data_IF_449039575728
#
_entry.id   IF_449039575728
#
_cell.length_a   1.000
_cell.length_b   1.000
_cell.length_c   1.000
_cell.angle_alpha   90.00
_cell.angle_beta   90.00
_cell.angle_gamma   90.00
#
_symmetry.space_group_name_H-M   'P 1'
#
loop_
_entity.id
_entity.type
_entity.pdbx_description
1 polymer ?
#
# COMPACT_ATOMS: atom_id res chain seq x y z
N UNK A 1 9.23 -23.98 -41.67
CA UNK A 1 9.38 -24.36 -39.97
C UNK A 1 10.29 -25.88 -39.47
N UNK A 2 11.04 -25.61 -39.49
CA UNK A 2 11.76 -26.90 -38.99
C UNK A 2 11.14 -27.60 -37.65
N UNK A 3 11.59 -28.82 -37.43
CA UNK A 3 10.87 -29.58 -36.30
C UNK A 3 11.64 -29.02 -35.11
N UNK A 4 12.89 -28.58 -35.01
CA UNK A 4 13.47 -27.58 -34.19
C UNK A 4 12.87 -26.17 -34.13
N UNK A 5 12.43 -25.72 -34.60
CA UNK A 5 12.13 -24.03 -34.92
C UNK A 5 10.35 -24.26 -34.56
N UNK A 6 9.86 -25.67 -34.51
CA UNK A 6 8.40 -25.31 -33.69
C UNK A 6 8.54 -25.39 -32.13
N UNK A 7 9.27 -26.22 -32.44
CA UNK A 7 9.86 -26.93 -30.78
C UNK A 7 10.44 -25.57 -29.66
N UNK A 8 11.23 -24.84 -30.26
CA UNK A 8 11.49 -23.80 -29.96
C UNK A 8 10.85 -22.36 -29.85
N UNK A 9 9.72 -22.44 -30.69
CA UNK A 9 8.50 -21.82 -30.11
C UNK A 9 7.73 -22.12 -29.07
N UNK A 10 7.23 -23.32 -28.75
CA UNK A 10 6.44 -23.62 -27.93
C UNK A 10 7.37 -23.59 -26.40
N UNK A 11 9.01 -23.35 -26.74
CA UNK A 11 9.56 -22.58 -25.39
C UNK A 11 9.17 -20.80 -25.15
N UNK A 12 9.68 -20.58 -26.41
CA UNK A 12 9.12 -19.17 -26.16
C UNK A 12 7.60 -18.49 -25.65
N UNK A 13 6.92 -19.72 -26.19
CA UNK A 13 5.01 -19.11 -25.99
C UNK A 13 5.08 -19.03 -24.55
N UNK A 14 6.07 -20.56 -23.61
CA UNK A 14 5.54 -20.89 -22.44
C UNK A 14 6.83 -19.81 -21.90
N UNK A 15 7.61 -19.60 -21.64
CA UNK A 15 8.58 -17.87 -21.29
C UNK A 15 7.63 -16.78 -21.27
N UNK A 16 7.07 -16.38 -22.29
CA UNK A 16 6.12 -15.57 -22.56
C UNK A 16 5.08 -15.82 -21.16
N UNK A 17 4.12 -16.90 -20.96
CA UNK A 17 3.20 -16.98 -20.42
C UNK A 17 3.48 -17.04 -18.87
N UNK A 18 4.70 -16.96 -18.54
CA UNK A 18 5.16 -17.43 -17.43
C UNK A 18 6.03 -15.72 -16.94
N UNK A 19 6.17 -15.14 -18.10
CA UNK A 19 6.97 -13.88 -18.00
C UNK A 19 5.77 -12.51 -17.58
N UNK A 20 4.89 -12.62 -18.11
CA UNK A 20 4.02 -11.72 -18.47
C UNK A 20 3.48 -11.49 -16.75
N UNK A 21 2.72 -12.47 -16.04
CA UNK A 21 2.54 -12.23 -14.64
C UNK A 21 3.27 -11.63 -14.28
N UNK A 22 4.91 -12.08 -13.93
CA UNK A 22 6.10 -11.51 -12.97
C UNK A 22 6.40 -9.79 -13.34
N UNK A 23 6.04 -9.59 -14.51
CA UNK A 23 5.90 -8.14 -14.95
C UNK A 23 4.85 -7.52 -14.73
N UNK A 24 3.28 -7.86 -15.29
CA UNK A 24 2.35 -7.24 -14.89
C UNK A 24 2.09 -6.71 -13.37
N UNK A 25 2.65 -8.10 -12.47
CA UNK A 25 2.65 -7.65 -10.60
C UNK A 25 3.17 -6.97 -10.23
N UNK A 26 4.48 -7.21 -10.76
CA UNK A 26 5.50 -6.10 -10.55
C UNK A 26 5.64 -4.57 -10.98
N UNK A 27 5.21 -4.45 -12.18
CA UNK A 27 4.61 -3.02 -12.86
C UNK A 27 3.30 -2.54 -12.08
N UNK A 28 2.66 -3.53 -11.94
CA UNK A 28 1.41 -3.29 -10.80
C UNK A 28 1.38 -2.46 -9.54
N UNK A 29 2.83 -3.22 -9.12
CA UNK A 29 2.49 -2.62 -7.30
C UNK A 29 3.60 -1.28 -8.16
N UNK A 30 4.03 -0.79 -9.20
CA UNK A 30 5.03 0.15 -9.13
C UNK A 30 6.51 0.58 -9.04
N UNK A 31 7.05 -0.91 -9.66
CA UNK A 31 8.35 -1.14 -9.65
C UNK A 31 8.89 -1.47 -10.92
N UNK A 32 10.19 -1.17 -11.46
CA UNK A 32 11.11 -1.48 -12.15
C UNK A 32 11.14 -3.09 -12.14
N UNK A 33 11.19 -4.38 -13.31
CA UNK A 33 11.83 -5.25 -12.94
C UNK A 33 13.17 -5.49 -13.14
N UNK A 34 13.39 -4.65 -14.22
CA UNK A 34 15.11 -4.53 -14.01
C UNK A 34 15.85 -4.40 -12.83
N UNK A 35 15.72 -3.95 -11.79
CA UNK A 35 16.10 -3.11 -10.64
C UNK A 35 16.05 -4.35 -9.75
N UNK A 36 15.46 -5.44 -9.89
CA UNK A 36 15.48 -6.69 -9.47
C UNK A 36 16.63 -8.03 -9.60
N UNK A 37 16.48 -9.11 -8.73
CA UNK A 37 17.30 -10.07 -9.01
C UNK A 37 16.17 -11.14 -9.21
N UNK A 38 16.47 -12.00 -10.28
CA UNK A 38 15.77 -13.43 -10.69
C UNK A 38 15.97 -14.31 -9.36
N UNK A 39 15.42 -14.68 -8.69
CA UNK A 39 15.31 -15.99 -7.79
C UNK A 39 14.61 -17.11 -8.76
N UNK A 40 15.33 -18.53 -8.59
CA UNK A 40 14.89 -19.19 -9.69
C UNK A 40 14.80 -20.77 -8.97
N UNK A 41 13.63 -21.15 -8.74
CA UNK A 41 13.47 -22.81 -8.17
C UNK A 41 12.46 -23.66 -9.18
N UNK A 42 12.40 -24.74 -8.38
CA UNK A 42 11.76 -25.86 -8.92
C UNK A 42 12.41 -26.63 -10.06
N UNK A 43 11.89 -27.82 -10.48
CA UNK A 43 12.85 -29.16 -11.54
C UNK A 43 13.23 -27.79 -12.88
N UNK A 44 11.87 -27.32 -13.42
CA UNK A 44 12.06 -26.54 -14.50
C UNK A 44 12.60 -25.18 -14.37
N UNK A 45 13.06 -24.61 -13.73
CA UNK A 45 13.04 -23.05 -13.88
C UNK A 45 14.51 -22.68 -14.21
N UNK A 46 15.51 -23.43 -13.79
CA UNK A 46 16.49 -23.10 -14.82
C UNK A 46 16.72 -23.29 -16.28
N UNK A 47 15.89 -24.22 -16.47
CA UNK A 47 15.76 -23.95 -18.14
C UNK A 47 14.83 -22.42 -19.05
N UNK A 48 14.41 -21.83 -17.98
CA UNK A 48 13.82 -20.78 -18.25
C UNK A 48 14.38 -19.44 -18.13
N UNK A 49 15.23 -19.99 -17.14
CA UNK A 49 15.89 -18.58 -16.25
C UNK A 49 16.18 -17.40 -17.12
N UNK A 50 17.15 -17.94 -17.76
CA UNK A 50 17.79 -16.69 -18.75
C UNK A 50 16.77 -15.74 -20.13
N UNK A 51 16.00 -16.55 -20.39
CA UNK A 51 15.06 -16.09 -21.30
C UNK A 51 14.15 -15.28 -20.39
N UNK A 52 13.42 -15.91 -19.16
CA UNK A 52 12.79 -15.42 -18.73
C UNK A 52 13.68 -13.72 -18.10
N UNK A 53 14.66 -13.75 -17.78
CA UNK A 53 15.12 -12.50 -16.81
C UNK A 53 15.52 -11.70 -17.95
N UNK A 54 15.88 -12.02 -19.40
CA UNK A 54 16.66 -10.83 -20.44
C UNK A 54 15.09 -10.36 -20.92
N UNK A 55 13.99 -11.13 -21.27
CA UNK A 55 12.57 -10.46 -21.13
C UNK A 55 12.15 -9.75 -20.27
N UNK A 56 12.43 -9.80 -18.79
CA UNK A 56 11.96 -8.67 -17.79
C UNK A 56 13.10 -7.73 -17.63
N UNK A 57 14.30 -7.90 -18.03
CA UNK A 57 15.69 -6.71 -18.00
C UNK A 57 16.37 -6.71 -17.03
N UNK A 58 16.28 -8.36 -16.50
CA UNK A 58 17.07 -8.50 -15.04
C UNK A 58 18.56 -9.21 -15.49
N UNK A 59 19.26 -8.15 -14.53
CA UNK A 59 20.54 -8.47 -15.03
C UNK A 59 21.02 -9.81 -14.18
N UNK A 60 20.49 -10.50 -12.77
CA UNK A 60 21.22 -11.14 -11.96
C UNK A 60 20.25 -12.26 -11.78
N UNK A 61 20.56 -13.70 -12.10
CA UNK A 61 20.20 -14.80 -11.89
C UNK A 61 20.47 -15.36 -10.56
N UNK A 62 19.43 -16.07 -9.80
CA UNK A 62 20.10 -16.45 -8.16
C UNK A 62 19.41 -17.61 -8.28
N UNK A 63 20.14 -18.93 -8.85
CA UNK A 63 19.85 -20.68 -8.39
C UNK A 63 20.44 -21.09 -7.20
N UNK A 64 19.53 -21.05 -6.51
CA UNK A 64 19.27 -22.05 -5.28
C UNK A 64 19.90 -23.34 -5.43
N UNK A 65 20.94 -24.05 -4.12
CA UNK A 65 21.51 -24.95 -4.50
C UNK A 65 20.46 -26.42 -4.25
N UNK A 66 19.00 -25.73 -3.66
CA UNK A 66 18.08 -26.61 -3.27
C UNK A 66 16.98 -26.09 -4.35
N UNK A 67 17.59 -25.70 -5.02
CA UNK A 67 16.44 -25.54 -6.30
C UNK A 67 15.01 -26.15 -6.20
N UNK A 68 15.07 -27.27 -6.61
CA UNK A 68 14.27 -28.83 -7.13
C UNK A 68 14.03 -28.80 -5.87
N UNK A 69 13.98 -28.75 -4.62
CA UNK A 69 13.38 -28.71 -3.41
C UNK A 69 12.86 -28.11 -2.43
N UNK A 70 13.45 -26.18 -2.98
CA UNK A 70 13.11 -25.32 -2.21
C UNK A 70 11.64 -25.04 -1.71
N UNK A 71 10.67 -25.49 -1.88
CA UNK A 71 9.71 -26.02 -0.76
C UNK A 71 9.94 -26.72 0.21
N UNK A 72 10.59 -27.73 0.07
CA UNK A 72 10.28 -28.73 1.54
C UNK A 72 11.45 -27.58 2.53
N UNK A 73 12.21 -27.36 1.47
CA UNK A 73 13.64 -26.64 2.58
C UNK A 73 12.98 -25.48 3.15
N UNK A 74 12.26 -24.47 2.54
CA UNK A 74 11.38 -23.24 3.16
C UNK A 74 10.67 -24.25 4.23
N UNK A 75 10.02 -25.33 4.34
CA UNK A 75 9.33 -25.50 5.32
C UNK A 75 9.77 -26.57 6.70
N UNK A 76 11.49 -26.84 5.84
CA UNK A 76 11.89 -27.33 7.42
C UNK A 76 12.88 -25.87 8.39
N UNK A 77 12.75 -25.09 7.09
CA UNK A 77 13.86 -23.79 7.83
C UNK A 77 12.36 -22.92 8.69
N UNK A 78 11.21 -23.19 8.24
CA UNK A 78 10.27 -22.16 8.73
C UNK A 78 9.88 -22.39 10.41
N UNK A 79 9.62 -21.62 11.10
CA UNK A 79 9.67 -21.36 12.81
C UNK A 79 7.73 -21.83 12.93
N UNK A 80 7.72 -22.65 13.62
CA UNK A 80 6.49 -23.17 13.62
C UNK A 80 5.43 -22.12 14.90
N UNK A 81 4.43 -21.43 14.01
CA UNK A 81 3.63 -20.35 14.98
C UNK A 81 2.45 -20.83 15.34
N UNK A 82 1.97 -20.74 16.21
CA UNK A 82 0.89 -20.66 17.13
C UNK A 82 0.02 -19.47 17.54
N UNK A 83 -1.30 -18.84 16.65
CA UNK A 83 -1.57 -17.79 17.14
C UNK A 83 -2.76 -17.64 18.07
N UNK A 84 -2.90 -16.94 19.12
CA UNK A 84 -4.36 -16.76 19.96
C UNK A 84 -4.84 -15.52 19.80
N UNK A 85 -6.11 -15.43 19.87
CA UNK A 85 -6.74 -13.76 19.76
C UNK A 85 -7.91 -13.44 20.73
N UNK A 86 -8.27 -12.73 21.09
CA UNK A 86 -9.23 -12.23 21.81
C UNK A 86 -9.69 -11.00 21.39
N UNK A 87 -11.15 -10.91 21.55
CA UNK A 87 -12.11 -9.59 21.46
C UNK A 87 -11.60 -8.20 22.37
N UNK A 88 -11.48 -6.80 22.16
CA UNK A 88 -11.33 -6.00 23.10
C UNK A 88 -12.40 -4.84 22.58
N UNK A 89 -12.90 -3.92 23.25
CA UNK A 89 -13.34 -2.73 23.02
C UNK A 89 -13.45 -1.54 24.47
N UNK A 90 -11.84 -1.45 24.78
CA UNK A 90 -11.26 -0.50 25.27
C UNK A 90 -10.42 0.53 24.63
N UNK A 91 -11.19 2.02 24.91
CA UNK A 91 -10.27 3.08 25.05
C UNK A 91 -8.61 3.24 25.37
N UNK A 92 -7.86 3.04 24.58
CA UNK A 92 -6.44 3.06 25.13
C UNK A 92 -6.21 4.65 25.96
N UNK A 93 -5.33 4.28 26.57
CA UNK A 93 -4.75 6.05 27.22
C UNK A 93 -3.11 5.53 27.71
N UNK A 94 -2.67 6.58 27.11
CA UNK A 94 -0.83 6.78 27.47
C UNK A 94 -0.82 6.88 28.89
N UNK A 95 -1.54 7.48 29.57
CA UNK A 95 -0.97 7.94 31.25
C UNK A 95 -1.55 7.14 32.12
N UNK A 96 -2.41 6.13 31.68
CA UNK A 96 -3.41 4.82 32.57
C UNK A 96 -2.19 3.96 33.18
N UNK A 97 -1.18 3.95 33.72
CA UNK A 97 -0.40 2.99 34.18
C UNK A 97 -1.02 2.43 35.77
N UNK A 98 -1.42 1.45 35.54
CA UNK A 98 -2.06 0.70 36.45
C UNK A 98 -3.71 0.44 35.70
N UNK A 99 -4.14 0.90 34.76
CA UNK A 99 -6.08 0.65 34.41
C UNK A 99 -5.98 -0.32 33.31
N UNK A 100 -6.30 0.56 32.14
CA UNK A 100 -6.56 -0.48 30.89
C UNK A 100 -4.91 -1.27 30.82
N UNK A 101 -3.74 -0.63 30.70
CA UNK A 101 -2.28 -1.65 30.03
C UNK A 101 -3.03 -2.85 31.35
N UNK A 102 -2.74 -2.79 32.37
CA UNK A 102 -2.80 -3.49 33.49
C UNK A 102 -3.48 -4.88 32.92
N UNK A 103 -5.11 -4.58 32.84
CA UNK A 103 -5.89 -5.43 32.11
C UNK A 103 -5.37 -6.28 31.31
N UNK A 104 -4.76 -5.32 29.91
CA UNK A 104 -4.15 -5.88 28.79
C UNK A 104 -3.24 -6.53 28.66
N UNK A 105 -2.19 -6.45 29.80
CA UNK A 105 -0.93 -7.14 30.21
C UNK A 105 -1.49 -8.36 30.72
N UNK A 106 -2.49 -8.79 31.72
CA UNK A 106 -3.29 -9.75 32.18
C UNK A 106 -3.53 -10.54 31.05
N UNK A 107 -4.29 -10.21 30.18
CA UNK A 107 -4.91 -10.53 28.97
C UNK A 107 -3.97 -11.42 28.01
N UNK A 108 -3.10 -10.41 28.03
CA UNK A 108 -1.66 -11.14 27.17
C UNK A 108 -0.82 -12.08 27.60
N UNK A 109 -0.84 -12.04 29.21
CA UNK A 109 -0.25 -13.77 29.55
C UNK A 109 -1.25 -14.41 29.90
N UNK A 110 -2.36 -14.06 29.86
CA UNK A 110 -3.75 -15.40 29.34
C UNK A 110 -3.63 -15.66 28.00
N UNK A 111 -3.27 -15.18 27.19
CA UNK A 111 -3.43 -15.55 25.76
C UNK A 111 -2.10 -16.40 25.30
N UNK A 112 -1.05 -16.25 26.13
CA UNK A 112 0.32 -16.70 25.91
C UNK A 112 0.10 -18.37 26.25
N UNK A 113 -0.79 -18.77 27.44
CA UNK A 113 -0.95 -20.17 27.73
C UNK A 113 -1.00 -21.09 26.80
N UNK A 114 -2.37 -20.73 25.51
CA UNK A 114 -2.70 -21.66 24.65
C UNK A 114 -1.81 -22.15 23.90
N UNK A 115 -0.70 -21.35 23.17
CA UNK A 115 0.04 -21.06 22.47
C UNK A 115 1.58 -21.60 22.69
N UNK A 116 1.65 -21.59 23.60
CA UNK A 116 2.86 -22.47 24.81
C UNK A 116 2.82 -23.96 25.04
N UNK A 117 1.54 -24.32 25.01
CA UNK A 117 1.02 -25.64 25.43
C UNK A 117 1.15 -26.46 24.24
N UNK A 118 0.89 -25.40 22.73
CA UNK A 118 0.30 -26.27 21.87
C UNK A 118 2.07 -26.17 21.00
N UNK A 119 2.90 -25.15 21.41
CA UNK A 119 4.20 -25.68 21.07
C UNK A 119 5.15 -26.81 21.74
N UNK A 120 4.66 -26.68 22.98
CA UNK A 120 5.29 -27.44 23.78
C UNK A 120 4.93 -28.90 23.20
N UNK A 121 3.65 -28.85 23.54
CA UNK A 121 3.04 -30.58 22.41
C UNK A 121 4.12 -30.91 21.22
N UNK A 122 4.29 -29.84 20.71
CA UNK A 122 5.04 -29.78 19.49
C UNK A 122 6.91 -30.42 19.76
N UNK A 123 6.73 -30.03 20.75
CA UNK A 123 8.56 -29.99 21.27
C UNK A 123 9.42 -29.35 21.68
N UNK A 124 8.70 -28.35 21.76
CA UNK A 124 9.68 -27.06 22.06
C UNK A 124 9.25 -26.39 22.94
N UNK A 125 10.87 -26.60 23.78
CA UNK A 125 11.04 -25.73 25.30
C UNK A 125 10.96 -24.83 25.34
N UNK A 126 10.89 -24.14 26.66
CA UNK A 126 10.44 -23.03 27.29
C UNK A 126 11.00 -22.07 26.54
N UNK A 127 13.07 -22.12 26.32
CA UNK A 127 13.48 -21.31 25.96
C UNK A 127 14.00 -21.26 24.33
N UNK A 128 13.07 -21.50 23.78
CA UNK A 128 13.21 -21.55 21.98
C UNK A 128 11.73 -21.37 21.60
N UNK A 129 10.28 -20.92 22.60
CA UNK A 129 9.76 -20.14 22.47
C UNK A 129 9.40 -18.48 22.66
N UNK A 130 9.14 -17.51 21.36
CA UNK A 130 9.37 -16.00 21.62
C UNK A 130 8.19 -15.95 21.63
N UNK A 131 7.76 -14.83 22.11
CA UNK A 131 5.87 -14.03 21.69
C UNK A 131 6.49 -13.05 21.29
N UNK A 132 5.41 -12.51 20.16
CA UNK A 132 5.35 -10.91 19.43
C UNK A 132 4.03 -10.76 20.25
N UNK A 133 3.05 -9.70 20.68
CA UNK A 133 2.14 -9.31 21.51
C UNK A 133 1.65 -8.08 20.38
N UNK A 134 0.71 -8.30 20.43
CA UNK A 134 0.30 -7.56 19.50
C UNK A 134 -1.54 -7.01 19.86
N UNK A 135 -1.78 -5.05 19.39
CA UNK A 135 -2.85 -5.02 20.32
C UNK A 135 -3.37 -4.05 18.33
N UNK A 136 -4.29 -4.55 17.99
CA UNK A 136 -5.32 -4.21 16.82
C UNK A 136 -5.73 -2.81 17.65
N UNK A 137 -5.53 -1.27 16.94
CA UNK A 137 -6.17 -0.75 17.46
C UNK A 137 -6.45 0.40 16.53
N UNK A 138 -7.37 1.12 16.69
CA UNK A 138 -7.91 2.03 15.49
C UNK A 138 -8.87 3.10 16.69
N UNK A 139 -8.46 4.54 15.77
CA UNK A 139 -9.30 5.50 16.01
C UNK A 139 -10.86 5.39 16.13
N UNK A 140 -11.33 5.91 17.39
CA UNK A 140 -13.11 5.99 17.07
C UNK A 140 -13.82 6.32 15.81
N UNK A 141 -14.60 5.57 15.65
CA UNK A 141 -15.64 5.40 14.43
C UNK A 141 -14.79 5.46 13.08
N UNK A 142 -13.44 5.30 12.88
CA UNK A 142 -13.31 4.03 11.98
C UNK A 142 -13.50 3.08 12.14
N UNK A 143 -13.32 1.67 10.96
CA UNK A 143 -13.59 0.42 10.85
C UNK A 143 -12.25 -0.31 10.66
N UNK A 144 -10.43 0.12 9.94
CA UNK A 144 -9.92 -0.32 10.03
C UNK A 144 -8.77 -0.33 10.95
N UNK A 145 -8.61 -1.07 11.63
CA UNK A 145 -7.91 -1.68 12.55
C UNK A 145 -6.22 -1.99 12.52
N UNK A 146 -5.23 -1.32 12.71
CA UNK A 146 -3.76 -1.47 12.69
C UNK A 146 -3.34 -2.28 13.49
N UNK A 147 -2.67 -3.42 13.12
CA UNK A 147 -2.21 -4.26 14.18
C UNK A 147 -0.97 -3.34 14.54
N UNK A 148 -0.75 -3.10 15.91
CA UNK A 148 0.45 -2.66 16.35
C UNK A 148 1.00 -3.69 16.87
N UNK A 149 2.47 -4.01 16.65
CA UNK A 149 3.37 -4.82 17.55
C UNK A 149 3.78 -4.04 18.56
N UNK A 150 4.19 -4.61 20.13
CA UNK A 150 4.70 -3.77 21.03
C UNK A 150 5.85 -3.47 20.65
N UNK A 151 6.17 -2.34 21.38
CA UNK A 151 7.72 -1.79 20.61
C UNK A 151 8.76 -2.59 21.11
N UNK A 152 9.89 -3.13 20.78
CA UNK A 152 10.88 -3.44 21.21
C UNK A 152 11.77 -2.45 21.96
N UNK A 153 12.61 -3.37 22.84
CA UNK A 153 13.34 -2.56 23.84
C UNK A 153 14.20 -1.49 22.62
N UNK A 154 14.63 -1.87 22.32
CA UNK A 154 15.73 -0.99 21.12
C UNK A 154 14.99 0.04 20.45
N UNK A 155 13.52 -0.01 20.04
CA UNK A 155 12.55 0.71 19.87
C UNK A 155 12.26 1.89 20.39
N UNK A 156 11.65 1.33 21.56
CA UNK A 156 11.11 1.87 22.57
C UNK A 156 12.29 3.32 23.13
N UNK A 157 13.41 2.47 23.34
CA UNK A 157 14.51 3.68 23.83
C UNK A 157 14.83 4.82 22.50
N UNK A 158 14.91 4.13 21.35
CA UNK A 158 15.17 5.35 20.45
C UNK A 158 14.16 6.34 20.04
N UNK A 159 12.53 5.32 20.11
CA UNK A 159 11.60 6.12 19.79
C UNK A 159 10.57 6.35 21.02
N UNK A 160 10.55 6.04 22.10
CA UNK A 160 9.55 6.14 23.19
C UNK A 160 10.05 6.58 24.35
N UNK A 161 11.01 6.64 24.48
CA UNK A 161 12.20 7.55 26.20
C UNK A 161 12.04 5.58 26.85
N UNK A 162 11.94 4.83 26.38
CA UNK A 162 12.08 3.53 27.06
C UNK A 162 10.18 2.86 27.55
N UNK A 163 9.73 3.50 26.73
CA UNK A 163 8.01 3.44 27.00
C UNK A 163 8.18 1.80 26.11
N UNK A 164 8.27 -0.02 26.43
CA UNK A 164 8.15 -0.54 26.09
C UNK A 164 6.76 -0.77 25.59
N UNK A 165 5.25 0.15 26.28
CA UNK A 165 3.96 -0.07 26.72
C UNK A 165 3.56 0.80 25.57
N UNK A 166 4.32 1.56 24.69
CA UNK A 166 4.09 2.60 23.95
C UNK A 166 2.77 2.19 22.72
N UNK A 167 2.13 1.86 22.63
CA UNK A 167 1.04 1.01 21.86
C UNK A 167 0.67 2.39 21.13
N UNK A 168 0.14 3.25 21.93
CA UNK A 168 -0.58 4.57 21.44
C UNK A 168 0.37 5.58 20.57
N UNK A 169 1.45 5.45 21.11
CA UNK A 169 2.48 6.12 19.93
C UNK A 169 2.79 5.73 18.97
N UNK A 170 3.07 4.50 18.72
CA UNK A 170 3.20 3.50 17.85
C UNK A 170 2.14 2.92 16.79
N UNK A 171 0.97 3.29 17.67
CA UNK A 171 -0.43 3.28 16.48
C UNK A 171 -0.44 4.84 15.58
N UNK A 172 -0.29 6.07 16.69
CA UNK A 172 -0.10 6.93 15.66
C UNK A 172 1.36 7.29 14.82
N UNK A 173 2.04 6.44 15.18
CA UNK A 173 3.24 6.47 13.68
C UNK A 173 3.10 5.77 13.21
N UNK A 174 2.51 4.57 13.58
CA UNK A 174 2.13 4.01 12.45
C UNK A 174 0.81 3.94 10.87
N UNK A 175 0.14 5.09 11.76
CA UNK A 175 -1.20 5.58 11.08
C UNK A 175 -0.86 6.62 10.30
N UNK A 176 0.41 7.44 10.75
CA UNK A 176 0.50 8.49 9.93
C UNK A 176 1.90 8.03 8.86
N UNK A 177 2.18 6.89 9.09
CA UNK A 177 3.19 5.86 8.06
C UNK A 177 2.43 4.84 7.03
N UNK A 178 1.38 4.93 7.22
CA UNK A 178 0.21 4.66 6.30
C UNK A 178 -0.51 4.77 5.75
N UNK A 179 -0.50 6.13 6.52
CA UNK A 179 -1.91 6.99 5.95
C UNK A 179 -1.96 8.07 6.24
N UNK A 180 -0.55 9.00 6.21
CA UNK A 180 -0.36 10.10 6.39
C UNK A 180 -0.83 11.19 7.26
N UNK A 181 -1.67 11.18 8.38
CA UNK A 181 -2.09 11.44 9.17
C UNK A 181 -2.75 10.79 10.55
N UNK A 182 -3.26 11.98 11.56
CA UNK A 182 -3.51 11.48 12.91
C UNK A 182 -4.48 11.92 13.39
N UNK A 183 -5.05 11.42 14.31
CA UNK A 183 -6.72 12.05 14.62
C UNK A 183 -6.65 12.45 16.18
N UNK A 184 -6.13 13.43 16.67
CA UNK A 184 -5.45 13.46 17.83
C UNK A 184 -7.03 14.12 19.04
N UNK A 185 -7.72 14.72 18.39
CA UNK A 185 -9.09 14.67 18.85
C UNK A 185 -10.24 13.21 19.04
N UNK A 186 -9.47 12.22 18.47
CA UNK A 186 -10.35 10.62 18.70
C UNK A 186 -9.67 9.82 19.95
N UNK A 187 -10.78 9.47 20.52
CA UNK A 187 -10.00 8.09 21.31
C UNK A 187 -9.72 6.88 20.43
N UNK A 188 -8.37 6.48 20.92
CA UNK A 188 -8.07 5.19 20.67
C UNK A 188 -9.03 3.81 21.04
N UNK A 189 -9.45 3.17 20.39
CA UNK A 189 -10.26 1.94 20.66
C UNK A 189 -8.93 0.53 20.33
N UNK A 190 -9.01 -0.15 21.53
CA UNK A 190 -8.25 -1.38 21.24
C UNK A 190 -9.64 -2.77 20.72
N UNK A 191 -9.13 -2.96 19.44
CA UNK A 191 -10.41 -3.96 19.26
C UNK A 191 -10.22 -5.31 19.90
N UNK A 192 -9.15 -5.85 19.05
CA UNK A 192 -8.67 -7.07 19.82
C UNK A 192 -6.98 -6.95 20.61
N UNK A 193 -6.77 -8.10 21.39
CA UNK A 193 -5.72 -8.73 22.17
C UNK A 193 -5.42 -9.90 21.12
N UNK A 194 -3.85 -9.97 19.99
CA UNK A 194 -3.59 -11.41 19.46
C UNK A 194 -2.20 -11.12 19.87
N UNK A 195 -2.25 -12.52 20.60
CA UNK A 195 -0.89 -12.88 20.88
C UNK A 195 -0.09 -14.32 19.65
N UNK A 196 0.88 -13.75 19.33
CA UNK A 196 1.65 -15.11 18.40
C UNK A 196 2.92 -15.44 19.20
N UNK A 197 2.47 -16.98 19.17
CA UNK A 197 3.40 -17.78 19.25
C UNK A 197 4.26 -18.50 18.47
N UNK A 198 5.63 -18.28 18.71
CA UNK A 198 6.79 -18.79 17.78
C UNK A 198 8.17 -19.57 17.99
N UNK A 199 7.58 -20.95 18.48
CA UNK A 199 8.90 -21.86 18.05
C UNK A 199 9.88 -21.99 17.50
N UNK A 200 11.18 -21.47 17.90
CA UNK A 200 12.53 -21.19 17.15
C UNK A 200 12.61 -22.43 16.74
N UNK A 201 13.17 -22.89 15.79
CA UNK A 201 13.68 -24.76 15.31
C UNK A 201 15.12 -24.04 15.17
N UNK A 202 15.27 -22.79 14.60
CA UNK A 202 16.74 -22.48 14.53
C UNK A 202 17.18 -21.49 15.02
N UNK A 203 18.94 -21.03 15.55
CA UNK A 203 18.99 -19.57 15.89
C UNK A 203 20.02 -20.09 15.01
N UNK A 204 19.59 -19.56 13.72
CA UNK A 204 20.62 -19.23 12.39
C UNK A 204 21.11 -18.10 12.03
N UNK A 205 21.71 -17.33 13.21
CA UNK A 205 22.55 -16.32 12.53
C UNK A 205 22.95 -16.62 10.92
N UNK A 206 22.49 -16.46 10.04
CA UNK A 206 23.25 -17.03 8.77
C UNK A 206 23.10 -15.34 7.71
N UNK A 207 24.14 -15.04 7.48
CA UNK A 207 23.98 -13.97 6.85
C UNK A 207 23.14 -14.31 5.41
N UNK A 208 22.83 -12.82 4.77
CA UNK A 208 21.79 -13.00 3.70
C UNK A 208 22.27 -13.32 2.28
N UNK A 209 21.41 -13.56 1.66
CA UNK A 209 22.24 -14.24 0.09
C UNK A 209 22.69 -12.82 -0.19
N UNK A 210 22.27 -11.92 -0.09
CA UNK A 210 22.46 -10.13 -0.45
C UNK A 210 24.17 -10.42 0.04
N UNK A 211 24.22 -10.25 1.28
CA UNK A 211 25.41 -10.69 1.88
C UNK A 211 26.44 -11.48 1.57
N UNK A 212 26.50 -12.57 1.37
CA UNK A 212 26.72 -13.82 1.29
C UNK A 212 27.63 -13.56 -0.68
N UNK A 213 27.09 -13.14 -1.68
CA UNK A 213 27.39 -12.56 -2.86
C UNK A 213 28.24 -11.15 -2.73
N UNK A 214 27.83 -10.30 -1.85
CA UNK A 214 28.94 -9.17 -1.95
C UNK A 214 30.55 -9.80 -1.16
N UNK A 215 30.46 -10.93 -0.25
CA UNK A 215 31.94 -11.48 0.28
C UNK A 215 32.07 -12.88 -0.61
N UNK A 216 31.42 -13.40 -1.54
CA UNK A 216 31.92 -13.87 -2.58
C UNK A 216 32.51 -13.49 -3.58
N UNK A 217 33.80 -14.08 -4.33
CA UNK A 217 34.30 -14.69 -5.44
C UNK A 217 33.97 -15.22 -6.41
N UNK A 218 33.01 -14.90 -7.30
CA UNK A 218 32.11 -15.56 -8.17
C UNK A 218 33.80 -16.32 -9.55
N UNK A 219 33.59 -17.49 -9.38
CA UNK A 219 34.67 -17.98 -10.19
C UNK A 219 34.32 -18.31 -11.46
N UNK A 220 34.47 -18.04 -12.56
CA UNK A 220 33.49 -18.34 -13.92
C UNK A 220 34.15 -20.67 -13.99
N UNK A 221 33.45 -20.90 -14.20
CA UNK A 221 33.11 -22.57 -14.43
C UNK A 221 34.34 -22.75 -15.77
N UNK A 222 35.55 -23.20 -15.02
CA UNK A 222 37.04 -22.56 -16.21
C UNK A 222 36.39 -24.35 -17.04
N UNK A 223 37.06 -24.15 -18.69
CA UNK A 223 37.09 -25.10 -19.36
C UNK A 223 38.09 -26.19 -18.82
N UNK A 224 37.48 -27.59 -19.26
CA UNK A 224 38.24 -28.83 -18.25
C UNK A 224 37.30 -29.59 -17.55
N UNK A 225 36.24 -28.48 -16.69
CA UNK A 225 35.12 -29.53 -16.01
C UNK A 225 34.26 -29.86 -16.79
N UNK A 226 33.92 -29.89 -18.08
CA UNK A 226 32.98 -30.24 -18.98
C UNK A 226 32.67 -31.82 -19.05
N UNK A 227 31.24 -32.39 -18.58
CA UNK A 227 30.98 -33.67 -18.51
C UNK A 227 30.87 -34.88 -19.82
N UNK A 228 30.23 -33.55 -20.86
CA UNK A 228 30.16 -33.79 -22.08
C UNK A 228 29.59 -32.40 -22.89
N UNK A 229 29.82 -32.50 -24.56
CA UNK A 229 29.03 -32.25 -25.52
C UNK A 229 27.56 -33.03 -25.82
N UNK A 230 26.86 -31.72 -25.81
CA UNK A 230 25.40 -31.79 -27.42
C UNK A 230 25.36 -30.58 -27.82
N UNK A 231 24.59 -30.79 -29.00
CA UNK A 231 23.79 -30.15 -29.64
C UNK A 231 22.71 -29.74 -29.06
N UNK A 232 22.50 -28.41 -29.05
CA UNK A 232 21.43 -27.83 -28.35
C UNK A 232 20.72 -26.74 -29.74
N UNK A 233 19.70 -26.55 -29.65
CA UNK A 233 19.26 -25.72 -30.36
C UNK A 233 18.41 -24.17 -29.43
N UNK A 234 18.98 -23.33 -30.11
CA UNK A 234 19.21 -22.01 -29.57
C UNK A 234 18.44 -21.14 -30.63
N UNK A 235 18.30 -19.83 -30.24
CA UNK A 235 17.69 -18.77 -31.29
C UNK A 235 18.93 -18.08 -32.10
N UNK A 236 18.63 -18.84 -33.28
CA UNK A 236 19.70 -18.82 -34.59
C UNK A 236 20.43 -20.21 -34.89
N UNK A 237 19.99 -21.00 -34.61
CA UNK A 237 20.12 -22.45 -34.33
C UNK A 237 20.85 -23.57 -33.62
N UNK A 238 20.96 -24.96 -34.28
CA UNK A 238 21.64 -25.45 -33.12
C UNK A 238 23.56 -25.30 -33.12
N UNK A 239 23.79 -25.54 -31.76
CA UNK A 239 25.20 -25.40 -31.41
C UNK A 239 25.61 -26.38 -30.36
N UNK A 240 26.71 -26.83 -30.50
CA UNK A 240 27.48 -27.89 -29.62
C UNK A 240 27.77 -26.98 -28.55
N UNK A 241 27.19 -27.52 -27.46
CA UNK A 241 26.87 -26.64 -26.55
C UNK A 241 28.07 -27.69 -25.19
N UNK A 242 28.39 -27.56 -24.10
CA UNK A 242 29.07 -27.96 -23.05
C UNK A 242 28.22 -28.44 -22.03
N UNK A 243 28.01 -29.48 -21.54
CA UNK A 243 27.00 -30.03 -20.43
C UNK A 243 28.30 -30.10 -19.19
N UNK A 244 27.27 -29.42 -18.14
CA UNK A 244 28.54 -29.43 -16.64
C UNK A 244 27.46 -30.11 -15.28
N UNK A 245 27.90 -31.10 -14.92
CA UNK A 245 27.46 -31.68 -13.88
C UNK A 245 27.26 -30.90 -12.32
N UNK A 246 26.19 -30.86 -11.82
CA UNK A 246 26.30 -29.74 -10.48
C UNK A 246 27.42 -30.01 -9.63
N UNK A 247 27.25 -31.11 -9.93
CA UNK A 247 27.94 -31.91 -8.15
C UNK A 247 29.19 -32.00 -8.48
N UNK A 248 29.62 -31.86 -9.84
CA UNK A 248 31.49 -31.97 -10.16
C UNK A 248 31.81 -30.40 -10.14
N UNK A 249 31.19 -29.47 -10.02
CA UNK A 249 31.56 -28.07 -10.35
C UNK A 249 32.09 -27.88 -8.51
N UNK A 250 33.61 -26.77 -8.91
CA UNK A 250 33.85 -26.98 -7.46
C UNK A 250 33.08 -25.56 -6.87
N UNK A 251 32.12 -25.91 -6.53
CA UNK A 251 30.69 -24.47 -5.77
C UNK A 251 30.84 -25.13 -4.07
N UNK A 252 31.61 -23.53 -3.98
CA UNK A 252 31.01 -24.25 -1.67
C UNK A 252 30.42 -24.68 -1.52
N UNK A 253 30.44 -25.17 -0.41
CA UNK A 253 29.12 -26.34 0.00
C UNK A 253 27.80 -25.69 0.37
N UNK A 254 28.03 -24.25 0.52
CA UNK A 254 27.15 -23.06 0.52
C UNK A 254 26.62 -22.32 -0.29
N UNK A 255 27.07 -22.10 -1.83
CA UNK A 255 26.81 -21.51 -2.48
C UNK A 255 25.51 -21.62 -3.66
N UNK A 256 24.87 -20.40 -4.07
CA UNK A 256 24.29 -20.55 -4.72
C UNK A 256 25.09 -20.33 -6.34
N UNK A 257 24.09 -20.98 -7.82
CA UNK A 257 24.63 -19.90 -8.49
C UNK A 257 24.28 -19.24 -9.36
N UNK A 258 24.91 -18.46 -9.54
CA UNK A 258 24.71 -16.80 -9.74
C UNK A 258 24.85 -16.63 -11.34
N UNK A 259 23.96 -16.49 -12.21
CA UNK A 259 23.99 -15.92 -13.55
C UNK A 259 23.87 -14.72 -13.44
N UNK A 260 25.41 -13.93 -14.49
CA UNK A 260 24.92 -12.05 -14.83
C UNK A 260 24.92 -12.72 -16.24
N UNK A 261 23.57 -12.11 -16.60
CA UNK A 261 23.05 -11.50 -18.29
C UNK A 261 24.12 -10.44 -17.98
N UNK A 262 25.29 -10.94 -19.13
CA UNK A 262 26.02 -10.09 -19.87
C UNK A 262 26.32 -8.50 -19.13
N UNK A 263 27.76 -7.87 -18.89
CA UNK A 263 27.97 -6.79 -19.15
C UNK A 263 27.59 -6.16 -20.56
N UNK A 264 26.65 -6.33 -20.30
CA UNK A 264 26.41 -4.67 -21.61
C UNK A 264 26.81 -3.52 -21.20
N UNK A 265 27.58 -2.92 -22.28
CA UNK A 265 28.21 -1.55 -21.58
C UNK A 265 26.91 -0.43 -22.43
N UNK A 266 25.77 -0.84 -22.47
CA UNK A 266 25.00 -0.30 -22.42
C UNK A 266 24.45 0.05 -20.92
N UNK A 267 25.49 1.65 -20.23
CA UNK A 267 24.91 2.58 -19.39
C UNK A 267 23.10 2.33 -20.03
N UNK A 268 22.21 1.57 -18.97
CA UNK A 268 20.50 2.57 -19.07
C UNK A 268 20.71 2.95 -19.27
N UNK A 269 20.02 3.91 -21.19
CA UNK A 269 19.87 4.67 -21.16
C UNK A 269 19.42 5.80 -20.50
N UNK A 270 20.09 6.96 -20.30
CA UNK A 270 19.88 8.07 -19.67
C UNK A 270 18.40 8.64 -20.03
N UNK A 271 17.38 7.97 -18.88
CA UNK A 271 15.73 8.68 -19.24
C UNK A 271 15.98 10.12 -19.72
N UNK A 272 15.70 10.08 -21.25
CA UNK A 272 15.41 11.36 -21.58
C UNK A 272 13.78 11.31 -22.77
N UNK A 273 13.35 12.13 -22.31
CA UNK A 273 12.10 12.76 -22.82
C UNK A 273 12.06 12.04 -24.40
N UNK A 274 13.62 12.36 -25.42
CA UNK A 274 13.51 12.21 -26.70
C UNK A 274 13.58 10.89 -27.59
N UNK A 275 12.79 10.04 -26.78
CA UNK A 275 13.08 8.55 -26.98
C UNK A 275 11.59 7.92 -26.33
N UNK A 276 10.59 7.27 -26.88
CA UNK A 276 9.82 6.67 -26.43
C UNK A 276 10.34 5.52 -25.36
N UNK A 277 10.60 5.03 -24.09
CA UNK A 277 11.05 3.70 -23.67
C UNK A 277 9.54 2.61 -23.04
N UNK A 278 9.61 1.63 -24.20
CA UNK A 278 8.37 1.18 -24.29
C UNK A 278 8.42 0.46 -22.67
N UNK A 279 9.23 0.30 -21.83
CA UNK A 279 9.04 -0.32 -20.68
C UNK A 279 8.77 0.79 -19.95
N UNK A 280 8.79 1.88 -19.99
CA UNK A 280 8.62 3.13 -18.74
C UNK A 280 7.25 3.29 -19.41
N UNK A 281 6.92 3.21 -20.51
CA UNK A 281 5.91 4.01 -21.21
C UNK A 281 4.91 2.47 -20.58
N UNK A 282 5.48 1.40 -20.24
CA UNK A 282 4.21 0.09 -19.75
C UNK A 282 4.28 0.46 -18.15
N UNK A 283 5.25 0.93 -17.66
CA UNK A 283 5.65 1.08 -15.89
C UNK A 283 4.69 2.49 -15.68
N UNK A 284 4.58 3.53 -16.15
CA UNK A 284 4.24 4.79 -15.67
C UNK A 284 2.68 4.76 -15.61
N UNK A 285 2.10 4.62 -16.65
CA UNK A 285 0.67 4.36 -16.41
C UNK A 285 0.01 3.90 -15.42
N UNK A 286 0.66 2.54 -15.02
CA UNK A 286 0.55 1.44 -13.85
C UNK A 286 0.79 2.23 -12.41
N UNK A 287 2.26 2.92 -12.02
CA UNK A 287 2.14 3.68 -11.22
C UNK A 287 1.27 5.03 -11.30
N UNK A 288 1.00 5.58 -12.24
CA UNK A 288 -0.08 6.31 -11.90
C UNK A 288 -1.51 6.11 -11.45
N UNK A 289 -1.96 5.16 -12.16
CA UNK A 289 -3.41 4.50 -11.60
C UNK A 289 -3.46 3.71 -9.83
N UNK A 290 -1.78 3.40 -9.80
CA UNK A 290 -1.40 2.87 -8.32
C UNK A 290 -1.76 3.70 -7.48
N UNK A 291 -1.51 5.15 -7.57
CA UNK A 291 -1.37 6.37 -6.68
C UNK A 291 -3.03 6.27 -6.69
N UNK A 292 -3.53 6.75 -7.97
CA UNK A 292 -5.22 7.22 -7.66
C UNK A 292 -5.60 6.08 -6.69
N UNK A 293 -5.44 4.69 -6.92
CA UNK A 293 -5.78 3.53 -6.18
C UNK A 293 -5.64 3.65 -4.58
N UNK A 294 -4.54 3.69 -4.54
CA UNK A 294 -3.78 4.18 -3.14
C UNK A 294 -4.74 4.99 -2.46
N UNK A 295 -5.06 6.39 -3.09
CA UNK A 295 -5.26 7.11 -2.72
C UNK A 295 -7.01 6.95 -2.08
N UNK A 296 -7.38 5.98 -2.86
CA UNK A 296 -9.15 5.89 -2.70
C UNK A 296 -8.86 4.80 -1.75
N UNK A 297 -8.08 3.72 -1.17
CA UNK A 297 -7.95 2.81 -0.83
C UNK A 297 -8.02 3.67 0.73
N UNK A 298 -6.81 4.34 0.90
CA UNK A 298 -6.51 5.33 2.26
C UNK A 298 -7.98 6.16 2.57
N UNK A 299 -8.60 6.56 1.60
CA UNK A 299 -9.80 7.45 2.35
C UNK A 299 -10.73 6.63 2.24
N UNK A 300 -11.12 5.43 1.96
CA UNK A 300 -11.81 4.59 2.25
C UNK A 300 -11.69 3.91 3.85
N UNK A 301 -10.72 3.50 4.26
CA UNK A 301 -10.27 2.94 5.34
C UNK A 301 -10.15 3.87 6.19
N UNK A 302 -9.94 5.36 6.08
CA UNK A 302 -10.00 5.98 7.49
C UNK A 302 -11.40 6.82 7.40
N UNK A 303 -12.16 6.99 6.57
CA UNK A 303 -13.53 7.38 6.81
C UNK A 303 -14.64 6.92 7.88
N UNK A 304 -15.59 7.74 8.18
CA UNK A 304 -16.17 7.63 8.89
C UNK A 304 -17.51 7.34 8.23
N UNK A 305 -17.38 8.26 7.11
CA UNK A 305 -19.11 8.33 6.34
C UNK A 305 -19.06 7.07 5.74
N UNK A 306 -20.53 6.47 5.96
CA UNK A 306 -21.10 5.19 5.28
C UNK A 306 -21.22 5.27 3.52
N UNK A 307 -21.37 6.52 3.04
CA UNK A 307 -21.23 6.58 1.84
C UNK A 307 -19.96 6.56 1.31
N UNK A 308 -18.78 6.84 1.95
CA UNK A 308 -17.17 6.70 1.56
C UNK A 308 -17.08 5.42 1.69
N UNK A 309 -17.14 5.07 3.14
CA UNK A 309 -16.61 3.60 3.39
C UNK A 309 -17.46 2.53 2.95
N UNK A 310 -18.80 2.17 2.23
CA UNK A 310 -19.42 0.98 2.23
C UNK A 310 -20.31 1.25 0.60
N UNK A 311 -20.53 2.39 0.49
CA UNK A 311 -21.18 3.02 -0.71
C UNK A 311 -20.40 3.61 -1.77
N UNK A 312 -19.04 3.02 -1.47
CA UNK A 312 -17.98 4.04 -2.50
C UNK A 312 -18.11 5.36 -3.20
N UNK A 313 -18.80 6.20 -2.61
CA UNK A 313 -19.29 7.13 -2.78
C UNK A 313 -18.06 8.85 -3.12
N UNK A 314 -17.06 8.34 -3.65
CA UNK A 314 -16.10 9.08 -3.78
C UNK A 314 -15.23 8.78 -5.18
N UNK A 315 -13.96 9.38 -5.06
CA UNK A 315 -13.45 9.14 -6.06
C UNK A 315 -12.35 9.98 -6.32
N UNK A 316 -10.97 9.12 -6.62
CA UNK A 316 -9.37 9.83 -6.85
C UNK A 316 -8.69 9.70 -8.32
N UNK A 317 -8.40 11.09 -8.11
CA UNK A 317 -7.49 10.87 -9.84
C UNK A 317 -6.05 11.75 -9.46
N UNK A 318 -5.41 11.49 -10.74
CA UNK A 318 -3.97 12.09 -10.66
C UNK A 318 -3.98 13.11 -12.10
N UNK A 319 -3.87 13.86 -11.66
CA UNK A 319 -3.78 15.53 -12.67
C UNK A 319 -2.51 15.85 -13.28
N UNK A 320 -2.05 16.29 -14.54
CA UNK A 320 -1.39 17.01 -14.85
C UNK A 320 -1.27 18.64 -14.24
N UNK A 321 0.32 19.25 -14.70
CA UNK A 321 0.32 20.45 -13.81
C UNK A 321 -1.05 21.47 -13.99
N UNK A 322 -1.47 21.21 -15.56
CA UNK A 322 -2.48 22.13 -16.29
C UNK A 322 -4.21 21.43 -15.58
N UNK A 323 -4.01 20.30 -14.94
CA UNK A 323 -5.34 19.84 -14.46
C UNK A 323 -5.71 18.94 -15.28
N UNK A 324 -5.35 18.29 -16.65
CA UNK A 324 -5.65 17.35 -17.76
C UNK A 324 -5.68 16.08 -16.83
N UNK A 325 -6.44 15.28 -16.67
CA UNK A 325 -7.00 13.66 -16.30
C UNK A 325 -5.04 12.69 -16.40
N UNK A 326 -4.60 12.14 -15.90
CA UNK A 326 -3.64 11.54 -16.16
C UNK A 326 -4.05 9.88 -15.51
N UNK A 327 -4.30 10.02 -15.09
CA UNK A 327 -4.88 8.40 -14.06
C UNK A 327 -6.01 8.97 -12.93
N UNK A 328 -6.91 7.76 -13.06
CA UNK A 328 -7.88 7.92 -12.09
C UNK A 328 -8.29 6.36 -11.39
N UNK A 329 -9.08 5.80 -10.57
CA UNK A 329 -9.33 4.59 -9.45
C UNK A 329 -11.02 4.33 -10.20
N UNK A 330 -11.05 3.18 -10.01
CA UNK A 330 -12.18 2.86 -10.79
C UNK A 330 -13.16 3.05 -10.13
N UNK A 331 -13.92 4.40 -9.92
CA UNK A 331 -14.78 5.10 -9.10
C UNK A 331 -16.04 5.54 -10.19
N UNK A 332 -16.64 6.38 -9.45
CA UNK A 332 -18.54 6.85 -10.46
C UNK A 332 -17.62 7.92 -11.49
N UNK A 333 -18.50 7.70 -12.34
CA UNK A 333 -18.31 8.13 -13.38
C UNK A 333 -18.98 9.71 -13.94
N UNK A 334 -19.86 9.86 -12.66
CA UNK A 334 -20.22 11.39 -12.60
C UNK A 334 -19.31 12.42 -11.85
N UNK A 335 -18.01 11.91 -11.11
CA UNK A 335 -17.46 12.51 -10.86
C UNK A 335 -15.88 12.89 -11.91
N UNK A 336 -15.83 12.07 -12.71
CA UNK A 336 -14.63 12.43 -13.28
C UNK A 336 -14.64 13.35 -14.27
N UNK A 337 -15.62 13.37 -15.13
CA UNK A 337 -15.58 14.99 -16.20
C UNK A 337 -16.27 16.00 -15.31
N UNK A 338 -16.70 16.67 -13.98
CA UNK A 338 -16.60 17.62 -13.51
C UNK A 338 -15.26 17.82 -12.48
N UNK A 339 -14.71 16.80 -11.94
CA UNK A 339 -13.41 17.14 -11.40
C UNK A 339 -12.48 17.50 -12.46
N UNK A 340 -12.08 17.10 -13.39
CA UNK A 340 -11.04 17.31 -14.57
C UNK A 340 -11.26 19.20 -14.67
N UNK A 341 -12.47 19.72 -14.38
CA UNK A 341 -12.64 20.95 -14.65
C UNK A 341 -12.70 21.60 -13.37
N UNK A 342 -12.54 21.35 -12.27
CA UNK A 342 -12.75 21.83 -10.65
C UNK A 342 -11.07 21.92 -11.05
N UNK A 343 -10.22 20.82 -11.25
CA UNK A 343 -8.84 20.78 -11.29
C UNK A 343 -8.17 21.95 -11.66
N UNK A 344 -8.89 21.68 -13.35
CA UNK A 344 -7.98 22.83 -13.93
C UNK A 344 -8.20 24.54 -13.68
N UNK A 345 -9.83 24.71 -13.51
CA UNK A 345 -10.35 25.89 -12.27
C UNK A 345 -9.19 26.32 -11.27
N UNK A 346 -9.08 25.45 -10.56
CA UNK A 346 -8.38 25.95 -9.14
C UNK A 346 -6.86 25.64 -9.44
N UNK A 347 -6.38 25.13 -10.52
CA UNK A 347 -4.82 25.21 -11.09
C UNK A 347 -4.63 26.38 -11.60
N UNK A 348 -5.07 27.39 -12.13
CA UNK A 348 -5.40 28.80 -13.03
C UNK A 348 -5.51 29.59 -11.80
N UNK A 349 -6.83 29.34 -10.94
CA UNK A 349 -6.91 30.22 -9.92
C UNK A 349 -5.36 30.66 -8.83
N UNK A 350 -5.22 29.46 -8.56
CA UNK A 350 -3.96 29.17 -7.42
C UNK A 350 -2.61 29.49 -8.32
N UNK A 351 -2.28 29.17 -9.35
CA UNK A 351 -1.28 29.42 -10.08
C UNK A 351 -0.40 30.61 -9.43
N UNK A 352 1.47 29.78 -9.13
CA UNK A 352 2.16 30.87 -8.62
C UNK A 352 1.80 31.18 -7.18
N UNK A 353 0.35 30.80 -6.18
CA UNK A 353 0.08 31.18 -4.57
C UNK A 353 0.06 30.18 -3.74
N UNK A 354 0.49 28.75 -4.69
CA UNK A 354 0.38 27.35 -3.84
C UNK A 354 1.88 26.93 -3.35
N UNK A 355 2.08 26.54 -1.76
CA UNK A 355 3.29 26.04 -1.56
C UNK A 355 3.38 24.65 -1.35
N UNK A 356 4.75 23.54 -1.47
CA UNK A 356 4.36 22.74 -0.27
C UNK A 356 3.58 22.47 0.40
N UNK A 357 2.99 21.16 0.72
CA UNK A 357 1.75 21.22 1.86
C UNK A 357 0.74 22.19 1.81
N UNK A 358 0.42 22.39 0.89
CA UNK A 358 -0.91 23.16 0.47
C UNK A 358 -1.91 22.48 -0.03
N UNK A 359 -3.17 22.65 0.98
CA UNK A 359 -4.41 21.84 0.08
C UNK A 359 -5.65 23.01 -0.12
N UNK A 360 -6.56 22.22 -1.23
CA UNK A 360 -7.57 23.08 -1.30
C UNK A 360 -8.74 22.50 -1.42
N UNK A 361 -9.74 23.11 -1.09
CA UNK A 361 -11.36 22.43 -1.37
C UNK A 361 -12.47 23.28 -1.79
N UNK A 362 -13.02 22.86 -2.80
CA UNK A 362 -13.88 23.59 -3.19
C UNK A 362 -15.33 22.35 -3.81
N UNK A 363 -16.53 22.45 -4.02
CA UNK A 363 -17.45 22.18 -4.22
C UNK A 363 -18.19 22.82 -5.21
N UNK A 364 -18.31 24.36 -5.33
CA UNK A 364 -19.66 24.87 -6.03
C UNK A 364 -19.32 24.47 -7.59
N UNK A 365 -20.51 24.81 -7.92
CA UNK A 365 -21.25 24.24 -9.19
C UNK A 365 -20.18 24.98 -10.59
N UNK A 366 -20.20 26.45 -10.35
CA UNK A 366 -19.25 26.96 -11.08
C UNK A 366 -18.01 27.19 -11.13
N UNK A 367 -17.58 26.34 -10.60
CA UNK A 367 -16.06 25.86 -10.23
C UNK A 367 -16.24 24.26 -10.19
N UNK A 368 -17.07 23.39 -11.03
CA UNK A 368 -16.86 21.88 -11.08
C UNK A 368 -17.21 21.52 -10.44
N UNK A 369 -17.74 21.67 -9.85
CA UNK A 369 -18.88 20.77 -8.49
C UNK A 369 -19.84 20.74 -9.32
N UNK A 370 -20.06 19.18 -9.01
CA UNK A 370 -21.56 17.98 -9.51
C UNK A 370 -22.80 18.70 -8.42
N UNK A 371 -22.77 18.61 -7.23
CA UNK A 371 -23.77 19.42 -6.68
C UNK A 371 -22.84 19.40 -5.01
N UNK A 372 -23.37 20.31 -4.14
CA UNK A 372 -22.94 20.91 -3.04
C UNK A 372 -22.27 19.55 -2.20
N UNK A 373 -23.01 18.77 -1.76
CA UNK A 373 -22.26 17.18 -0.90
C UNK A 373 -21.13 16.77 -1.90
N UNK A 374 -20.76 17.24 -2.65
CA UNK A 374 -19.82 16.73 -3.57
C UNK A 374 -18.11 17.26 -3.31
N UNK A 375 -17.56 17.25 -1.93
CA UNK A 375 -16.64 17.91 -1.92
C UNK A 375 -15.04 17.12 -2.24
N UNK A 376 -14.69 18.12 -3.39
CA UNK A 376 -13.07 18.15 -3.72
C UNK A 376 -12.34 18.91 -3.08
N UNK A 377 -11.17 18.14 -2.50
CA UNK A 377 -9.70 18.21 -2.06
C UNK A 377 -8.67 17.89 -3.48
N UNK A 378 -7.88 18.68 -3.27
CA UNK A 378 -7.17 18.84 -4.11
C UNK A 378 -5.32 19.00 -3.87
N UNK A 379 -4.86 18.67 -3.86
CA UNK A 379 -3.12 19.05 -3.35
C UNK A 379 -2.08 18.87 -4.68
N UNK A 380 -1.21 20.04 -4.81
CA UNK A 380 -0.55 20.06 -5.63
C UNK A 380 0.79 19.23 -5.25
N UNK A 381 1.21 18.43 -6.01
CA UNK A 381 2.78 18.23 -6.03
C UNK A 381 3.55 18.58 -6.75
N UNK A 382 5.25 18.68 -5.95
CA UNK A 382 6.14 20.11 -6.37
C UNK A 382 7.12 19.08 -6.97
N UNK A 383 7.93 19.82 -7.74
CA UNK A 383 9.34 19.69 -8.08
C UNK A 383 10.37 20.64 -8.48
N UNK A 384 11.43 20.63 -7.96
CA UNK A 384 12.03 21.83 -8.22
C UNK A 384 11.15 23.25 -8.46
N UNK A 385 10.65 23.64 -7.27
CA UNK A 385 9.62 24.31 -6.77
C UNK A 385 8.33 24.48 -8.23
N UNK A 386 8.33 23.75 -8.91
CA UNK A 386 7.55 23.91 -9.30
C UNK A 386 6.20 22.84 -9.02
N UNK A 387 4.93 23.44 -9.38
CA UNK A 387 4.10 21.74 -9.78
C UNK A 387 3.88 21.21 -10.87
N UNK A 388 3.93 19.93 -10.97
CA UNK A 388 3.97 18.73 -11.96
C UNK A 388 2.88 17.96 -11.87
N UNK A 389 2.10 17.65 -10.99
CA UNK A 389 0.44 17.11 -10.14
C UNK A 389 -0.22 17.84 -9.91
N UNK A 390 -1.50 17.65 -9.80
CA UNK A 390 -2.19 17.76 -8.98
C UNK A 390 -2.78 15.71 -8.32
N UNK A 391 -3.06 15.93 -7.17
CA UNK A 391 -3.37 14.98 -6.90
C UNK A 391 -5.08 15.31 -6.44
N UNK A 392 -6.47 14.60 -6.51
CA UNK A 392 -7.52 15.42 -6.10
C UNK A 392 -8.67 13.79 -5.90
N UNK A 393 -9.21 14.17 -4.03
CA UNK A 393 -10.56 13.16 -3.86
C UNK A 393 -11.63 13.94 -4.15
N UNK A 394 -12.84 13.42 -4.73
CA UNK A 394 -14.00 14.00 -4.17
C UNK A 394 -14.75 12.86 -3.69
N UNK A 395 -15.58 13.26 -2.27
CA UNK A 395 -16.32 12.35 -1.70
C UNK A 395 -17.79 13.29 -0.74
N UNK A 396 -18.72 11.92 -1.39
CA UNK A 396 -19.84 12.69 -1.08
C UNK A 396 -20.46 12.70 0.50
N UNK A 397 -20.42 13.88 1.00
CA UNK A 397 -20.91 14.19 2.22
C UNK A 397 -22.46 14.79 2.43
N UNK A 398 -23.10 13.36 2.33
CA UNK A 398 -24.98 13.36 2.50
C UNK A 398 -24.93 12.36 3.65
N UNK A 399 -26.22 13.13 4.35
CA UNK A 399 -26.57 12.17 5.09
C UNK A 399 -27.82 10.68 4.15
N UNK A 400 -27.71 9.73 4.81
CA UNK A 400 -27.96 8.80 3.96
C UNK A 400 -29.48 8.82 5.12
N UNK A 401 -31.01 8.81 4.36
CA UNK A 401 -32.27 8.67 4.69
C UNK A 401 -32.38 6.99 5.22
N UNK A 402 -32.33 7.18 6.63
CA UNK A 402 -32.40 5.54 7.36
C UNK A 402 -34.33 5.63 7.32
N UNK A 403 -34.73 4.30 6.79
CA UNK A 403 -36.06 3.95 6.96
C UNK A 403 -36.70 4.18 8.22
N UNK A 404 -37.57 5.03 9.03
CA UNK A 404 -37.87 5.23 10.07
C UNK A 404 -39.15 3.70 10.00
N UNK A 405 -38.86 2.86 11.19
CA UNK A 405 -39.81 2.25 11.78
C UNK A 405 -40.58 2.81 12.32
N UNK A 406 -42.33 2.57 12.14
CA UNK A 406 -43.09 3.66 12.91
C UNK A 406 -43.28 3.58 14.47
N UNK A 407 -43.36 4.81 15.11
CA UNK A 407 -43.52 4.70 16.39
C UNK A 407 -42.51 5.59 17.00
N UNK A 408 -42.57 6.52 16.80
CA UNK A 408 -41.81 7.79 18.36
C UNK A 408 -40.95 8.60 17.43
N UNK A 409 -41.96 10.03 17.70
CA UNK A 409 -41.59 11.33 16.83
C UNK A 409 -40.10 12.06 17.35
N UNK A 410 -39.58 11.65 17.94
CA UNK A 410 -38.13 12.72 18.76
C UNK A 410 -37.19 12.25 19.36
N UNK A 411 -36.23 11.13 19.03
CA UNK A 411 -35.00 10.81 18.67
C UNK A 411 -34.35 10.54 17.73
N UNK A 412 -33.46 11.73 17.13
CA UNK A 412 -32.37 11.51 16.27
C UNK A 412 -31.07 10.76 17.48
N UNK A 413 -30.44 9.25 17.41
CA UNK A 413 -29.36 9.27 17.84
C UNK A 413 -29.11 9.87 16.56
N UNK A 414 -27.48 10.13 17.31
CA UNK A 414 -26.64 11.04 17.00
C UNK A 414 -25.90 10.25 16.15
N UNK A 415 -26.19 9.49 15.08
CA UNK A 415 -25.21 9.23 13.99
C UNK A 415 -24.92 10.55 13.18
N UNK A 416 -23.46 10.49 13.69
CA UNK A 416 -22.50 11.68 13.22
C UNK A 416 -22.48 11.30 11.83
N UNK A 417 -23.55 11.42 11.06
CA UNK A 417 -23.16 11.26 9.35
C UNK A 417 -22.76 12.34 9.07
N UNK A 418 -21.83 13.17 7.96
CA UNK A 418 -21.37 14.23 7.96
C UNK A 418 -22.22 14.75 6.47
N UNK A 419 -23.20 15.79 7.32
CA UNK A 419 -24.33 16.34 6.05
C UNK A 419 -23.21 17.73 5.75
N UNK A 420 -23.63 18.60 4.79
CA UNK A 420 -23.12 20.03 4.35
C UNK A 420 -24.33 20.97 4.82
N UNK A 421 -25.05 21.08 5.71
CA UNK A 421 -26.10 22.10 5.97
C UNK A 421 -26.90 22.14 4.99
N UNK A 422 -27.88 23.46 4.47
CA UNK A 422 -28.97 23.79 3.94
C UNK A 422 -30.54 23.64 4.31
N UNK A 423 -31.28 23.36 3.84
CA UNK A 423 -33.15 24.02 4.09
C UNK A 423 -33.22 22.57 5.16
N UNK A 424 -32.94 20.93 4.43
CA UNK A 424 -33.26 20.08 4.73
C UNK A 424 -31.90 18.76 4.88
N UNK A 425 -31.84 18.39 6.27
CA UNK A 425 -30.72 17.09 6.18
C UNK A 425 -30.67 16.28 4.75
N UNK A 426 -29.93 15.71 4.15
CA UNK A 426 -30.25 15.14 3.13
C UNK A 426 -29.09 15.54 1.81
N UNK A 427 -28.65 14.85 0.76
CA UNK A 427 -28.01 15.26 -0.52
C UNK A 427 -28.57 16.18 -1.49
N UNK A 428 -29.92 15.66 -1.68
CA UNK A 428 -30.69 16.46 -2.58
C UNK A 428 -32.03 16.71 -2.03
N UNK A 429 -32.16 18.27 -1.73
CA UNK A 429 -33.45 18.68 -1.24
C UNK A 429 -34.10 19.13 -2.46
N UNK A 430 -35.46 18.16 -2.39
CA UNK A 430 -36.21 18.70 -3.52
C UNK A 430 -37.18 19.60 -3.63
N UNK A 431 -36.59 20.38 -2.79
CA UNK A 431 -37.45 22.13 -2.56
C UNK A 431 -36.92 23.20 -2.87
N UNK A 432 -35.53 22.76 -3.08
CA UNK A 432 -34.75 23.93 -3.24
C UNK A 432 -34.75 24.67 -4.61
N UNK A 433 -34.74 26.12 -4.26
CA UNK A 433 -34.88 26.74 -5.71
C UNK A 433 -33.71 28.14 -5.63
N UNK A 434 -32.66 28.29 -4.55
CA UNK A 434 -31.20 28.61 -4.55
C UNK A 434 -30.33 27.73 -3.88
N UNK A 435 -28.89 28.51 -4.60
CA UNK A 435 -27.94 27.29 -4.17
C UNK A 435 -27.28 27.31 -2.19
N UNK A 436 -27.56 28.22 -2.25
CA UNK A 436 -27.50 28.21 -0.55
C UNK A 436 -28.57 27.02 0.00
N UNK A 437 -29.32 26.95 -0.31
CA UNK A 437 -30.51 26.07 0.49
C UNK A 437 -30.14 24.77 0.39
N UNK A 438 -28.89 24.21 -0.59
CA UNK A 438 -28.39 23.05 -0.68
C UNK A 438 -26.85 22.57 0.07
N UNK A 439 -26.77 23.66 1.17
CA UNK A 439 -25.37 24.08 2.09
C UNK A 439 -24.45 24.28 1.82
N UNK A 440 -23.50 24.36 2.32
CA UNK A 440 -22.09 25.04 1.75
C UNK A 440 -21.42 25.33 0.61
N UNK A 441 -21.64 26.44 -0.24
CA UNK A 441 -21.00 26.55 -1.49
C UNK A 441 -19.39 27.13 -1.57
N UNK A 442 -18.15 26.25 -1.54
CA UNK A 442 -16.82 26.73 -1.24
C UNK A 442 -16.06 26.79 -3.23
N UNK A 443 -16.51 28.36 -3.55
CA UNK A 443 -15.14 28.06 -4.62
C UNK A 443 -14.18 28.19 -4.66
N UNK A 444 -13.24 28.09 -3.96
CA UNK A 444 -11.70 27.24 -3.94
C UNK A 444 -10.73 28.04 -2.43
N UNK A 445 -10.47 27.10 -0.96
CA UNK A 445 -10.20 27.71 -0.33
C UNK A 445 -8.80 27.06 0.21
N UNK A 446 -8.16 26.98 0.89
CA UNK A 446 -6.84 26.76 1.43
C UNK A 446 -7.44 25.77 2.96
N UNK A 447 -7.48 24.43 2.53
CA UNK A 447 -7.79 23.55 3.34
C UNK A 447 -7.00 22.98 4.10
N UNK A 448 -5.46 23.48 4.07
CA UNK A 448 -4.19 23.26 4.37
C UNK A 448 -3.27 24.33 4.51
N UNK A 449 -2.65 25.27 5.04
CA UNK A 449 -1.40 25.66 4.78
C UNK A 449 -0.29 25.03 5.01
N UNK A 450 0.88 24.70 4.28
CA UNK A 450 1.75 24.37 4.50
C UNK A 450 2.40 23.56 5.49
N UNK A 451 1.35 22.22 5.56
CA UNK A 451 0.89 20.97 6.26
C UNK A 451 0.17 21.48 7.69
N UNK A 452 -0.78 22.79 7.81
CA UNK A 452 -1.18 23.10 8.43
C UNK A 452 -2.88 23.34 8.32
N UNK A 453 -3.57 22.20 9.20
CA UNK A 453 -5.01 22.16 8.64
C UNK A 453 -5.55 23.28 9.62
N UNK A 454 -6.83 24.05 8.71
CA UNK A 454 -7.27 25.05 8.97
C UNK A 454 -8.53 24.13 9.84
N UNK A 455 -9.14 24.23 10.76
CA UNK A 455 -10.07 23.70 11.54
C UNK A 455 -11.56 25.00 11.51
N UNK A 456 -10.80 26.15 12.08
CA UNK A 456 -11.13 27.61 12.05
C UNK A 456 -12.02 27.61 11.18
N UNK A 457 -11.30 27.91 9.33
CA UNK A 457 -11.91 28.63 8.29
C UNK A 457 -13.12 27.28 7.97
N UNK A 458 -12.45 26.33 8.15
CA UNK A 458 -13.51 24.81 7.86
C UNK A 458 -14.79 24.76 8.11
N UNK A 459 -14.71 25.08 9.69
CA UNK A 459 -16.21 25.91 10.88
C UNK A 459 -16.81 26.52 10.22
N UNK A 460 -16.02 27.68 9.81
CA UNK A 460 -16.85 28.87 9.27
C UNK A 460 -17.49 27.99 7.89
N UNK A 461 -16.80 27.78 7.07
CA UNK A 461 -17.14 27.56 5.22
C UNK A 461 -18.59 26.39 5.92
N UNK A 462 -18.63 25.16 6.54
CA UNK A 462 -19.73 23.86 6.79
C UNK A 462 -20.30 24.27 7.74
N UNK A 463 -20.22 25.17 9.15
CA UNK A 463 -21.29 25.66 9.99
C UNK A 463 -22.33 26.58 9.70
N UNK A 464 -20.84 27.78 9.56
CA UNK A 464 -21.60 29.19 10.23
C UNK A 464 -22.04 30.02 8.69
N UNK A 465 -21.68 29.69 7.61
CA UNK A 465 -21.93 30.37 6.24
C UNK A 465 -22.81 29.66 5.77
N UNK A 466 -23.59 28.18 5.68
CA UNK A 466 -24.83 28.02 5.18
C UNK A 466 -25.75 28.46 6.76
N UNK A 467 -25.30 28.44 7.98
CA UNK A 467 -26.32 28.78 8.94
C UNK A 467 -27.20 30.46 8.83
N UNK A 468 -26.41 31.17 8.22
CA UNK A 468 -26.68 32.46 7.40
C UNK A 468 -28.07 32.79 7.45
N UNK A 469 -28.28 31.91 6.51
CA UNK A 469 -29.84 31.76 5.65
C UNK A 469 -30.58 31.42 6.21
N UNK A 470 -31.65 32.01 6.46
CA UNK A 470 -32.96 31.37 6.97
C UNK A 470 -33.39 30.11 6.53
N UNK A 471 -33.71 29.50 7.50
CA UNK A 471 -34.13 28.00 7.52
C UNK A 471 -33.09 27.02 6.84
N UNK A 472 -32.09 27.23 6.47
CA UNK A 472 -30.68 26.83 6.54
C UNK A 472 -29.87 26.37 8.16
N UNK A 473 -29.47 25.22 8.28
CA UNK A 473 -28.39 24.60 9.10
C UNK A 473 -27.18 24.71 8.37
N UNK A 474 -26.15 25.35 9.64
CA UNK A 474 -25.14 24.67 9.47
C UNK A 474 -24.31 22.67 9.95
N UNK A 475 -22.78 22.16 9.67
CA UNK A 475 -22.85 21.19 10.12
C UNK A 475 -21.71 21.06 11.03
#
# INVERSE_FOLDING_TARGET
>A
MSRDEVAFGFIKVANETVTRPIRSLTEAKGHDTSKHRLATFGGAGGQHAVAMAESLGIRQILIHRYSSVLSAYGMALADVVDENQEPESKTWADDDKGGVQDALGSRIEDLKKRPTQRLQDQGFGNDSIVFEEYLNMRYRGTESALMILKPSKEEADLHFRGDEWAFGKAFARQHDQEFGLTLPDRDIIVHDVRVRGIGKRFKLSEKTVAQKIQESNPKDVTTGQEYRRSFVYFEGGRRETPIYKLKDLKVDERTHIVINIGESDASLPKVGTDNVDPILLSVFPHRFMAIAEQMGRSLQKTSVSTNVKERLDYSCALFDAEGGLVANAPDLPVHLGSMSTCVRIQARIWQDKLKPGDVIVSNHPEFGGTHLPDITVLQPAFSQGKIIFYVASRAHHGKTFGVKEEGEWNRYTNLHEADIGGILPGSMPPHSKELYEEGAAIKGEKLVSEGKFDGERITELLYKEPAQYPTCSGT
#
